data_IF_519817989252
#
_entry.id   IF_519817989252
#
_cell.length_a   1.000
_cell.length_b   1.000
_cell.length_c   1.000
_cell.angle_alpha   90.00
_cell.angle_beta   90.00
_cell.angle_gamma   90.00
#
_symmetry.space_group_name_H-M   'P 1'
#
loop_
_entity.id
_entity.type
_entity.pdbx_description
1 polymer ?
#
# COMPACT_ATOMS: atom_id res chain seq x y z
N UNK A 1 10.86 14.99 -21.11
CA UNK A 1 10.57 13.48 -19.98
C UNK A 1 10.16 12.37 -20.30
N UNK A 2 10.35 11.61 -19.97
CA UNK A 2 10.92 10.14 -20.53
C UNK A 2 10.14 9.23 -20.59
N UNK A 3 9.26 8.65 -21.59
CA UNK A 3 8.26 7.49 -21.69
C UNK A 3 7.79 6.95 -20.50
N UNK A 4 9.41 6.26 -19.96
CA UNK A 4 9.66 5.26 -19.47
C UNK A 4 8.99 5.65 -17.58
N UNK A 5 8.85 7.19 -17.46
CA UNK A 5 8.36 7.53 -16.28
C UNK A 5 6.66 7.49 -16.35
N UNK A 6 5.95 7.77 -17.16
CA UNK A 6 4.50 7.78 -17.08
C UNK A 6 4.01 6.46 -17.04
N UNK A 7 4.86 4.90 -17.72
CA UNK A 7 4.24 3.89 -18.02
C UNK A 7 4.74 2.85 -16.67
N UNK A 8 5.87 3.39 -15.72
CA UNK A 8 6.09 2.72 -14.54
C UNK A 8 5.35 1.59 -14.10
N UNK A 9 3.87 1.85 -13.88
CA UNK A 9 3.11 1.40 -12.85
C UNK A 9 2.26 0.57 -13.84
N UNK A 10 2.54 0.37 -15.24
CA UNK A 10 1.45 -0.18 -15.86
C UNK A 10 2.59 -1.79 -16.37
N UNK A 11 4.07 -0.87 -16.78
CA UNK A 11 4.85 -1.71 -16.48
C UNK A 11 5.56 -3.05 -15.37
N UNK A 12 5.24 -2.36 -14.20
CA UNK A 12 4.70 -3.67 -13.08
C UNK A 12 3.61 -4.61 -13.07
N UNK A 13 2.56 -3.42 -12.94
CA UNK A 13 1.54 -4.26 -13.14
C UNK A 13 1.00 -6.05 -13.94
N UNK A 14 1.77 -5.11 -15.41
CA UNK A 14 2.08 -6.52 -16.08
C UNK A 14 3.02 -7.77 -16.10
N UNK A 15 4.16 -6.92 -15.31
CA UNK A 15 4.72 -8.04 -14.88
C UNK A 15 4.44 -8.56 -13.83
N UNK A 16 3.85 -8.36 -12.35
CA UNK A 16 3.12 -9.01 -11.99
C UNK A 16 2.31 -9.89 -12.42
N UNK A 17 1.43 -9.56 -13.42
CA UNK A 17 0.47 -10.67 -13.86
C UNK A 17 0.63 -11.52 -14.46
N UNK A 18 1.73 -11.61 -15.22
CA UNK A 18 2.69 -12.53 -15.69
C UNK A 18 3.28 -13.32 -14.81
N UNK A 19 3.85 -12.81 -13.40
CA UNK A 19 4.30 -13.87 -12.68
C UNK A 19 3.27 -14.52 -12.00
N UNK A 20 2.27 -13.85 -11.82
CA UNK A 20 0.96 -14.89 -11.45
C UNK A 20 0.15 -16.21 -12.55
N UNK A 21 0.11 -15.85 -13.99
CA UNK A 21 0.37 -16.73 -14.92
C UNK A 21 1.46 -17.66 -14.88
N UNK A 22 2.37 -17.30 -14.60
CA UNK A 22 3.56 -18.25 -14.76
C UNK A 22 3.37 -19.43 -13.41
N UNK A 23 3.46 -18.56 -12.14
CA UNK A 23 3.31 -19.40 -10.94
C UNK A 23 1.86 -20.05 -11.01
N UNK A 24 0.59 -20.14 -11.31
CA UNK A 24 -0.46 -20.56 -11.97
C UNK A 24 0.00 -22.12 -12.49
N UNK A 25 0.62 -21.65 -13.77
CA UNK A 25 0.63 -22.56 -14.86
C UNK A 25 1.78 -24.05 -13.75
N UNK A 26 2.48 -23.44 -12.96
CA UNK A 26 3.65 -24.22 -12.19
C UNK A 26 2.93 -24.78 -10.92
N UNK A 27 2.12 -24.46 -10.74
CA UNK A 27 1.60 -25.02 -9.24
C UNK A 27 0.16 -26.04 -9.58
N UNK A 28 -0.86 -25.64 -10.66
CA UNK A 28 -2.02 -25.47 -10.47
C UNK A 28 -2.14 -26.55 -12.18
N UNK A 29 -1.39 -26.53 -13.04
CA UNK A 29 -1.27 -26.80 -14.21
C UNK A 29 -2.26 -26.43 -15.17
N UNK A 30 -3.03 -25.67 -14.98
CA UNK A 30 -4.27 -25.12 -15.54
C UNK A 30 -4.12 -23.68 -15.26
N UNK A 31 -4.69 -22.73 -16.28
CA UNK A 31 -5.11 -21.51 -15.69
C UNK A 31 -6.65 -21.28 -15.47
N UNK A 32 -7.26 -20.70 -14.04
CA UNK A 32 -8.51 -21.13 -14.13
C UNK A 32 -8.57 -19.32 -13.39
N UNK A 33 -9.49 -19.27 -14.06
CA UNK A 33 -9.86 -17.71 -13.80
C UNK A 33 -10.54 -17.35 -11.92
N UNK A 34 -10.79 -18.39 -11.14
CA UNK A 34 -11.27 -18.55 -9.62
C UNK A 34 -10.11 -18.50 -8.98
N UNK A 35 -8.70 -19.02 -9.62
CA UNK A 35 -7.17 -19.03 -8.75
C UNK A 35 -6.48 -17.70 -8.98
N UNK A 36 -6.71 -17.04 -10.81
CA UNK A 36 -6.22 -15.78 -11.20
C UNK A 36 -6.84 -14.57 -9.89
N UNK A 37 -8.29 -14.56 -9.92
CA UNK A 37 -9.19 -13.72 -9.00
C UNK A 37 -8.19 -14.02 -8.04
N UNK A 38 -8.27 -14.74 -7.15
CA UNK A 38 -7.27 -15.26 -6.00
C UNK A 38 -5.96 -14.38 -5.19
N UNK A 39 -4.75 -14.78 -6.41
CA UNK A 39 -3.76 -14.72 -6.60
C UNK A 39 -3.72 -13.01 -6.83
N UNK A 40 -4.42 -12.36 -6.95
CA UNK A 40 -4.50 -10.81 -7.93
C UNK A 40 -5.16 -10.32 -6.68
N UNK A 41 -6.08 -10.68 -6.10
CA UNK A 41 -6.56 -10.35 -4.68
C UNK A 41 -5.51 -10.32 -3.55
N UNK A 42 -4.96 -11.37 -3.38
CA UNK A 42 -3.46 -11.25 -2.51
C UNK A 42 -2.85 -10.13 -2.42
N UNK A 43 -2.32 -10.23 -4.23
CA UNK A 43 -1.53 -8.57 -4.61
C UNK A 43 -2.17 -7.57 -4.42
N UNK A 44 -3.75 -7.15 -4.50
CA UNK A 44 -3.93 -6.27 -4.45
C UNK A 44 -3.95 -6.09 -2.54
N UNK A 45 -4.46 -6.88 -2.05
CA UNK A 45 -4.25 -6.89 -0.31
C UNK A 45 -3.24 -6.62 0.31
N UNK A 46 -1.78 -6.59 -0.48
CA UNK A 46 -0.41 -6.78 0.20
C UNK A 46 -0.24 -5.74 0.34
N UNK A 47 -0.78 -4.90 -1.47
CA UNK A 47 -0.11 -3.22 -1.69
C UNK A 47 -1.28 -2.28 -1.07
N UNK A 48 -2.73 -2.70 -0.95
CA UNK A 48 -3.13 -1.93 0.16
C UNK A 48 -2.75 -1.64 1.20
N UNK A 49 -2.24 -2.43 2.14
CA UNK A 49 -1.62 -2.60 3.76
C UNK A 49 -0.08 -1.31 3.36
N UNK A 50 0.20 -1.39 2.27
CA UNK A 50 1.73 -0.31 2.32
C UNK A 50 1.30 1.47 2.07
N UNK A 51 -0.02 1.23 0.76
CA UNK A 51 -0.51 2.27 0.39
C UNK A 51 -1.58 3.23 1.54
N UNK A 52 -2.30 1.97 2.47
CA UNK A 52 -2.94 2.64 3.27
C UNK A 52 -2.59 3.25 4.65
N UNK A 53 -1.12 2.25 4.82
CA UNK A 53 -0.38 2.98 5.68
C UNK A 53 0.67 3.92 5.89
N UNK A 54 1.00 3.85 4.32
CA UNK A 54 1.36 5.12 3.70
C UNK A 54 0.78 6.19 3.70
N UNK A 55 -0.96 6.33 3.69
CA UNK A 55 -1.67 7.35 3.60
C UNK A 55 -1.78 8.08 5.11
N UNK A 56 -1.76 6.73 5.83
CA UNK A 56 -2.01 7.26 7.28
C UNK A 56 -0.84 8.03 7.98
N UNK A 57 0.33 7.89 7.56
CA UNK A 57 1.86 8.44 8.00
C UNK A 57 1.86 9.32 7.39
N UNK A 58 1.35 10.07 6.09
CA UNK A 58 1.41 11.10 5.58
C UNK A 58 0.56 12.16 6.04
N UNK A 59 -0.82 11.62 6.50
CA UNK A 59 -1.68 12.54 7.45
C UNK A 59 -1.38 12.91 8.38
N UNK A 60 -0.21 12.72 9.01
CA UNK A 60 0.37 13.25 10.18
C UNK A 60 -0.11 12.52 11.15
N UNK A 61 -0.77 11.71 11.44
CA UNK A 61 -1.38 10.28 12.23
C UNK A 61 0.33 10.25 13.37
N UNK A 62 1.19 9.93 12.76
CA UNK A 62 2.62 9.46 13.33
C UNK A 62 2.83 11.02 14.22
N UNK A 63 3.12 12.15 13.32
CA UNK A 63 3.54 13.39 14.28
C UNK A 63 2.98 13.60 15.65
N UNK A 64 1.39 13.41 15.02
CA UNK A 64 0.31 13.91 16.47
C UNK A 64 0.43 12.43 17.39
N UNK A 65 0.93 11.58 17.23
CA UNK A 65 1.62 10.53 17.77
C UNK A 65 2.76 10.68 18.74
N UNK A 66 3.91 10.90 18.04
CA UNK A 66 5.27 11.33 18.56
C UNK A 66 5.65 12.52 19.46
N UNK A 67 4.02 13.83 19.36
CA UNK A 67 3.86 14.84 19.99
C UNK A 67 3.48 14.44 21.24
N UNK A 68 2.12 13.34 21.07
CA UNK A 68 1.80 12.99 22.46
C UNK A 68 2.38 12.30 23.24
N UNK A 69 3.50 11.51 22.82
CA UNK A 69 4.43 11.20 23.83
C UNK A 69 5.52 11.88 24.29
N UNK A 70 6.15 12.82 23.63
CA UNK A 70 7.01 13.75 23.96
C UNK A 70 5.92 14.71 25.37
N UNK A 71 5.07 14.99 24.62
CA UNK A 71 4.22 15.83 25.45
C UNK A 71 3.97 14.92 27.25
N UNK A 72 3.43 13.55 27.08
CA UNK A 72 3.28 12.68 28.08
C UNK A 72 4.90 12.33 29.21
N UNK A 73 5.62 12.41 28.42
CA UNK A 73 6.69 12.32 28.78
C UNK A 73 7.55 13.54 29.48
N UNK A 74 7.31 15.13 28.82
CA UNK A 74 7.55 16.16 29.87
C UNK A 74 7.38 16.09 31.05
N UNK A 75 5.62 15.89 30.34
CA UNK A 75 4.43 15.59 31.75
C UNK A 75 5.03 14.44 33.85
N UNK A 76 5.59 13.67 32.88
CA UNK A 76 5.79 12.65 33.98
C UNK A 76 7.40 13.31 34.78
N UNK A 77 8.37 13.98 33.94
CA UNK A 77 9.66 14.54 34.36
C UNK A 77 9.29 15.97 34.44
N UNK A 78 8.90 16.63 35.11
CA UNK A 78 8.87 18.36 35.04
C UNK A 78 10.29 18.44 35.90
N UNK A 79 10.96 17.80 36.14
CA UNK A 79 12.21 19.11 36.82
C UNK A 79 13.24 18.60 35.54
N UNK A 80 12.96 17.77 34.19
CA UNK A 80 14.05 17.66 33.44
C UNK A 80 13.76 18.77 32.71
N UNK A 81 12.64 18.71 31.86
CA UNK A 81 11.96 19.53 31.03
C UNK A 81 11.01 20.48 30.93
N UNK A 82 11.38 21.85 30.90
CA UNK A 82 10.36 22.91 30.86
C UNK A 82 9.39 22.99 29.93
N UNK A 83 7.91 23.23 30.68
CA UNK A 83 6.62 23.22 29.69
C UNK A 83 6.60 24.23 29.09
N UNK A 84 7.45 25.27 29.37
CA UNK A 84 6.98 26.19 28.77
C UNK A 84 8.18 26.45 27.15
N UNK A 85 8.42 25.46 26.95
CA UNK A 85 9.67 25.34 25.53
C UNK A 85 8.86 24.74 24.76
N UNK A 86 8.48 24.93 23.72
CA UNK A 86 7.41 24.45 22.25
C UNK A 86 8.14 23.01 22.25
N UNK A 87 7.38 21.93 21.91
CA UNK A 87 7.84 20.62 21.19
C UNK A 87 8.28 20.82 20.09
N UNK A 88 9.78 20.82 19.51
CA UNK A 88 9.93 20.53 18.49
C UNK A 88 8.86 19.28 17.25
N UNK A 89 8.34 19.71 16.94
CA UNK A 89 7.40 18.61 15.74
C UNK A 89 8.48 17.92 14.77
N UNK A 90 8.68 16.78 14.92
CA UNK A 90 9.46 15.52 14.00
C UNK A 90 8.34 15.74 13.02
N UNK A 91 8.59 16.22 11.89
CA UNK A 91 7.89 15.91 10.64
C UNK A 91 7.98 15.03 9.86
N UNK A 92 7.45 13.65 10.40
CA UNK A 92 7.83 12.26 9.54
C UNK A 92 6.74 12.36 8.47
N UNK A 93 5.82 12.92 8.70
CA UNK A 93 4.87 13.15 7.82
C UNK A 93 5.14 13.72 6.54
N UNK A 94 6.20 14.84 6.67
CA UNK A 94 6.58 14.82 5.35
C UNK A 94 7.59 14.18 4.42
N UNK A 95 8.84 13.34 5.27
CA UNK A 95 10.08 12.46 5.30
C UNK A 95 8.54 11.63 4.59
N UNK A 96 7.81 10.96 4.64
CA UNK A 96 6.64 9.89 3.57
C UNK A 96 6.53 10.49 3.19
N UNK A 97 5.92 11.91 2.65
CA UNK A 97 5.47 12.95 1.30
C UNK A 97 4.06 11.32 0.78
N UNK A 98 4.23 11.39 -1.06
CA UNK A 98 3.44 10.87 -1.87
C UNK A 98 3.61 9.41 -2.14
N UNK A 99 4.38 8.92 -1.30
CA UNK A 99 5.12 7.58 -1.88
C UNK A 99 3.94 6.52 -1.62
N UNK A 100 2.93 6.66 -1.00
CA UNK A 100 1.58 6.15 -1.22
C UNK A 100 1.05 5.76 -2.03
N UNK A 101 0.88 6.79 -3.12
CA UNK A 101 0.18 7.03 -4.24
C UNK A 101 0.40 5.77 -5.19
N UNK A 102 1.36 5.68 -5.25
CA UNK A 102 1.77 4.22 -6.22
C UNK A 102 1.94 3.09 -5.63
N UNK A 103 1.62 2.54 -4.50
CA UNK A 103 1.20 0.97 -4.04
C UNK A 103 -0.34 1.61 -4.15
N UNK A 104 -1.21 2.21 -3.62
CA UNK A 104 -2.10 2.54 -3.71
C UNK A 104 -3.10 2.27 -5.29
N UNK A 105 -2.38 2.77 -6.18
CA UNK A 105 -2.70 2.30 -7.82
C UNK A 105 -2.52 1.20 -8.47
N UNK A 106 -1.30 0.51 -7.63
CA UNK A 106 -1.17 -0.66 -8.21
C UNK A 106 -2.62 -1.88 -7.73
N UNK A 107 -2.64 -1.33 -5.74
CA UNK A 107 -3.89 -1.98 -5.44
C UNK A 107 -5.55 -1.88 -6.35
N UNK A 108 -5.98 -0.74 -6.47
CA UNK A 108 -6.69 -0.72 -7.53
C UNK A 108 -7.05 -1.26 -8.84
N UNK A 109 -5.55 -0.99 -9.43
CA UNK A 109 -5.22 -2.00 -11.08
C UNK A 109 -6.20 -3.88 -10.53
N UNK A 110 -4.92 -4.12 -9.36
CA UNK A 110 -5.10 -5.55 -9.38
C UNK A 110 -6.61 -6.19 -8.72
N UNK A 111 -6.89 -5.15 -7.75
CA UNK A 111 -9.14 -5.02 -7.61
C UNK A 111 -9.64 -5.61 -8.45
N UNK A 112 -9.46 -4.57 -9.57
CA UNK A 112 -10.39 -4.82 -10.80
C UNK A 112 -10.04 -5.72 -11.81
N UNK A 113 -8.77 -6.13 -11.54
CA UNK A 113 -8.79 -7.46 -12.37
C UNK A 113 -9.08 -8.86 -11.69
N UNK A 114 -8.90 -8.78 -10.50
CA UNK A 114 -9.78 -9.87 -9.66
C UNK A 114 -10.88 -9.72 -9.48
N UNK A 115 -11.87 -8.56 -9.39
CA UNK A 115 -13.12 -8.59 -9.23
C UNK A 115 -13.39 -9.14 -11.07
N UNK A 116 -12.78 -9.11 -12.28
CA UNK A 116 -13.24 -9.39 -13.78
C UNK A 116 -12.86 -10.51 -13.83
N UNK A 117 -11.72 -10.91 -13.23
CA UNK A 117 -11.56 -12.67 -13.29
C UNK A 117 -12.71 -13.13 -12.88
N UNK A 118 -12.95 -13.13 -11.33
CA UNK A 118 -14.23 -13.94 -10.42
C UNK A 118 -15.52 -13.29 -11.39
N UNK A 119 -15.83 -12.48 -11.82
CA UNK A 119 -17.25 -12.50 -12.81
C UNK A 119 -16.91 -13.23 -14.48
N UNK A 120 -15.97 -13.57 -15.15
CA UNK A 120 -15.77 -14.45 -16.08
C UNK A 120 -15.55 -15.79 -15.69
N UNK A 121 -15.25 -15.76 -14.41
CA UNK A 121 -15.42 -17.52 -13.44
C UNK A 121 -16.88 -17.63 -13.41
N UNK A 122 -17.32 -16.77 -13.18
CA UNK A 122 -19.25 -17.06 -12.97
C UNK A 122 -19.86 -16.77 -13.93
N UNK A 123 -19.50 -16.33 -15.09
CA UNK A 123 -19.97 -16.42 -16.79
C UNK A 123 -19.61 -17.40 -17.34
N UNK A 124 -18.73 -17.74 -17.02
CA UNK A 124 -18.08 -18.83 -18.60
C UNK A 124 -17.40 -20.28 -17.94
N UNK A 125 -16.73 -20.55 -16.52
CA UNK A 125 -16.20 -21.56 -16.30
C UNK A 125 -17.26 -22.78 -14.96
N UNK A 126 -18.30 -21.60 -14.74
CA UNK A 126 -19.97 -22.36 -13.90
C UNK A 126 -21.21 -22.91 -14.68
#
# INVERSE_FOLDING_TARGET
MSFVKKYKIFIVAISLLILVFIYQWLTEKRISFLSTSDYTLYIAAFFSVFGIGGKIFEAGTFDFFMYSVEYLKRMLQPHKYDLTTPIKRKQLSQAVGKAYIFPLRLTIIFFLISLMSLILHYTFEV
#
